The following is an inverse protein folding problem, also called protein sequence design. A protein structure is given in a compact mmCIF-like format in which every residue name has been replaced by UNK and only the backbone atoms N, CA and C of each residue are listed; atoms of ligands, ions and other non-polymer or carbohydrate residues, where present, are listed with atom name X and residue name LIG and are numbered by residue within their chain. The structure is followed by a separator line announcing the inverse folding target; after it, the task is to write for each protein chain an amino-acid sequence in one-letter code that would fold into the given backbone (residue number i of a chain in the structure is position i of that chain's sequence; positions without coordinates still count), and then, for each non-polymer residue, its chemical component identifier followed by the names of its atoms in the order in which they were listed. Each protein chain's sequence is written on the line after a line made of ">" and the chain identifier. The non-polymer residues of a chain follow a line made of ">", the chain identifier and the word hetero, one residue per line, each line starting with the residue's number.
data_IF_194801658808
#
_entry.id   IF_194801658808
#
_cell.length_a   1.000
_cell.length_b   1.000
_cell.length_c   1.000
_cell.angle_alpha   90.00
_cell.angle_beta   90.00
_cell.angle_gamma   90.00
#
_symmetry.space_group_name_H-M   'P 1'
#
loop_
_entity.id
_entity.type
_entity.pdbx_description
1 polymer ?
#
# COMPACT_ATOMS: atom_id res chain seq x y z
N UNK A 1 71.12 -6.05 34.42
CA UNK A 1 71.48 -5.10 33.67
C UNK A 1 69.94 -4.32 32.96
N UNK A 2 69.21 -3.52 33.47
CA UNK A 2 69.10 -2.10 33.35
C UNK A 2 69.35 -1.84 32.39
N UNK A 3 68.71 -0.88 31.20
CA UNK A 3 67.78 -0.33 31.40
C UNK A 3 67.34 0.76 30.18
N UNK A 4 65.90 0.94 30.03
CA UNK A 4 65.86 1.88 29.07
C UNK A 4 64.30 1.68 27.74
N UNK A 5 63.12 1.50 28.70
CA UNK A 5 62.40 2.62 28.79
C UNK A 5 62.66 4.06 28.82
N UNK A 6 62.33 4.49 27.56
CA UNK A 6 61.36 6.19 27.82
C UNK A 6 60.57 6.06 26.91
N UNK A 7 58.77 5.84 26.93
CA UNK A 7 57.86 7.86 27.15
C UNK A 7 57.50 8.49 25.82
N UNK A 8 56.52 8.00 25.42
CA UNK A 8 55.44 9.18 25.07
C UNK A 8 54.09 9.22 25.66
N UNK A 9 53.94 9.49 26.51
CA UNK A 9 52.58 9.68 26.51
C UNK A 9 51.98 11.47 25.90
N UNK A 10 50.81 10.96 25.02
CA UNK A 10 49.99 12.06 24.38
C UNK A 10 48.61 12.02 25.19
N UNK A 11 47.79 12.93 26.27
CA UNK A 11 46.66 12.57 27.04
C UNK A 11 46.00 13.26 25.89
N UNK A 12 44.69 12.79 25.57
CA UNK A 12 43.01 13.38 25.35
C UNK A 12 42.92 14.78 25.87
N UNK A 13 42.46 15.43 25.04
CA UNK A 13 41.50 16.09 25.26
C UNK A 13 40.24 16.37 23.77
N UNK A 14 38.82 16.66 24.10
CA UNK A 14 38.01 17.45 23.74
C UNK A 14 37.28 16.45 22.36
N UNK A 15 36.33 16.16 22.04
CA UNK A 15 35.66 15.66 20.97
C UNK A 15 34.13 15.11 21.20
N UNK A 16 32.98 15.69 22.37
CA UNK A 16 31.79 15.90 22.66
C UNK A 16 31.10 16.57 21.34
N UNK A 17 30.45 15.47 20.10
CA UNK A 17 29.05 16.23 19.51
C UNK A 17 28.35 15.30 19.15
N UNK A 18 27.43 15.04 19.63
CA UNK A 18 26.13 14.69 19.40
C UNK A 18 25.46 13.13 18.72
N UNK A 19 25.46 12.56 19.48
CA UNK A 19 24.58 11.29 19.40
C UNK A 19 23.22 11.90 18.84
N UNK A 20 23.00 11.88 17.34
CA UNK A 20 21.45 11.81 16.76
C UNK A 20 20.77 10.75 16.95
N UNK A 21 20.02 9.97 17.83
CA UNK A 21 19.01 9.88 17.78
C UNK A 21 17.97 9.74 16.93
N UNK A 22 18.12 9.13 16.23
CA UNK A 22 17.13 8.40 14.93
C UNK A 22 16.28 8.02 16.18
N UNK A 23 15.04 8.63 16.32
CA UNK A 23 13.87 9.10 16.89
C UNK A 23 13.15 7.81 15.12
N UNK A 24 12.50 6.78 15.55
CA UNK A 24 11.33 5.97 14.67
C UNK A 24 10.68 6.61 13.78
N UNK A 25 10.65 6.96 12.54
CA UNK A 25 9.90 8.00 11.67
C UNK A 25 8.51 7.82 12.21
N UNK A 26 8.00 9.65 12.34
CA UNK A 26 6.79 9.75 12.85
C UNK A 26 5.69 8.80 11.98
N UNK A 27 4.64 8.35 13.01
CA UNK A 27 3.66 7.33 12.47
C UNK A 27 2.66 8.37 11.44
N UNK A 28 2.56 8.06 10.60
CA UNK A 28 1.41 8.43 10.03
C UNK A 28 0.06 9.05 10.66
N UNK A 29 -0.38 10.39 10.41
CA UNK A 29 -1.67 10.47 11.02
C UNK A 29 -2.63 9.59 11.32
N UNK A 30 -2.68 8.71 12.26
CA UNK A 30 -4.20 8.07 12.01
C UNK A 30 -5.31 8.96 11.11
N UNK A 31 -5.50 7.87 10.22
CA UNK A 31 -7.11 8.29 9.95
C UNK A 31 -7.99 8.78 10.91
N UNK A 32 -8.57 9.99 10.85
CA UNK A 32 -9.56 10.66 11.58
C UNK A 32 -10.79 9.30 12.18
N UNK A 33 -10.13 8.96 13.53
CA UNK A 33 -11.27 7.97 13.82
C UNK A 33 -12.63 8.42 14.39
N UNK A 34 -13.43 7.60 13.39
CA UNK A 34 -15.17 8.29 13.32
C UNK A 34 -15.36 8.12 14.77
N UNK A 35 -14.99 9.35 15.32
CA UNK A 35 -15.54 9.61 16.30
C UNK A 35 -17.05 9.73 15.94
N UNK A 36 -18.08 8.93 15.86
CA UNK A 36 -19.69 8.84 15.57
C UNK A 36 -20.19 10.16 16.69
N UNK A 37 -19.90 11.35 16.25
CA UNK A 37 -20.58 12.27 16.55
C UNK A 37 -22.22 12.13 16.68
N UNK A 38 -23.10 11.42 16.82
CA UNK A 38 -24.52 11.45 17.61
C UNK A 38 -25.13 12.83 17.13
N UNK A 39 -24.79 13.36 15.75
CA UNK A 39 -25.96 14.42 15.63
C UNK A 39 -27.22 13.62 15.87
N UNK A 40 -28.28 14.00 16.52
CA UNK A 40 -28.95 14.20 17.07
C UNK A 40 -29.90 14.84 16.38
N UNK A 41 -30.54 14.21 14.59
CA UNK A 41 -31.17 15.51 13.72
C UNK A 41 -32.14 15.44 13.87
N UNK A 42 -32.77 16.18 15.30
CA UNK A 42 -33.89 16.63 15.45
C UNK A 42 -34.70 17.50 14.09
N UNK A 43 -35.48 17.03 13.10
CA UNK A 43 -36.56 18.00 12.30
C UNK A 43 -37.65 18.37 12.87
N UNK A 44 -37.95 19.10 13.20
CA UNK A 44 -38.89 20.28 13.92
C UNK A 44 -39.22 20.82 12.56
N UNK A 45 -40.84 20.71 12.24
CA UNK A 45 -41.81 21.20 11.14
C UNK A 45 -42.87 22.30 11.63
N UNK A 46 -42.97 22.93 12.29
CA UNK A 46 -44.10 23.87 12.92
C UNK A 46 -44.96 24.48 11.59
N UNK A 47 -45.94 24.87 11.25
CA UNK A 47 -47.33 25.37 10.28
C UNK A 47 -47.95 25.67 11.55
N UNK A 48 -48.08 27.25 11.24
CA UNK A 48 -49.42 28.66 11.84
C UNK A 48 -49.98 28.75 10.88
N UNK A 49 -51.14 28.32 10.27
CA UNK A 49 -52.03 28.55 9.92
C UNK A 49 -53.29 30.14 10.39
N UNK A 50 -53.00 31.17 10.56
CA UNK A 50 -54.13 32.11 10.23
C UNK A 50 -54.55 32.54 8.91
N UNK A 51 -55.52 32.03 8.65
CA UNK A 51 -56.63 31.94 7.61
C UNK A 51 -57.91 32.12 7.71
N UNK A 52 -58.64 33.09 6.98
CA UNK A 52 -60.10 33.30 6.75
C UNK A 52 -61.09 32.05 6.31
N UNK A 53 -61.09 30.34 6.78
CA UNK A 53 -61.60 29.50 6.67
C UNK A 53 -62.79 29.79 7.71
N UNK A 54 -64.50 29.94 7.50
CA UNK A 54 -65.66 30.13 7.62
C UNK A 54 -65.69 29.79 8.75
N UNK A 55 -66.07 30.67 10.00
CA UNK A 55 -66.04 30.32 11.42
C UNK A 55 -64.74 29.62 12.30
N UNK A 56 -63.76 30.86 11.87
CA UNK A 56 -63.21 31.75 13.19
C UNK A 56 -62.25 30.50 13.95
N UNK A 57 -61.18 29.75 13.27
CA UNK A 57 -59.90 28.62 14.48
C UNK A 57 -58.82 29.00 14.02
N UNK A 58 -58.18 29.28 14.71
CA UNK A 58 -56.91 29.35 14.28
C UNK A 58 -56.31 27.63 14.40
N UNK A 59 -55.79 26.95 13.26
CA UNK A 59 -54.82 25.98 12.93
C UNK A 59 -53.35 26.30 12.80
N UNK A 60 -52.97 25.26 13.93
CA UNK A 60 -51.47 24.75 14.22
C UNK A 60 -51.11 22.95 13.94
N UNK A 61 -49.88 22.92 13.39
CA UNK A 61 -49.81 21.52 12.95
C UNK A 61 -48.02 21.38 13.55
N UNK A 62 -47.44 20.76 13.99
CA UNK A 62 -46.40 20.94 14.36
C UNK A 62 -45.51 19.00 14.66
N UNK A 63 -44.88 18.85 14.28
CA UNK A 63 -44.01 17.66 13.67
C UNK A 63 -42.96 17.93 14.47
N UNK A 64 -42.29 16.74 15.28
CA UNK A 64 -40.94 16.65 15.69
C UNK A 64 -40.58 15.22 15.83
N UNK A 65 -39.69 15.36 15.07
CA UNK A 65 -38.83 13.75 14.71
C UNK A 65 -37.96 13.79 15.13
N UNK A 66 -36.77 12.73 16.14
CA UNK A 66 -35.41 12.41 16.47
C UNK A 66 -35.19 11.60 16.46
N UNK A 67 -34.24 11.11 16.65
CA UNK A 67 -33.75 9.60 16.61
C UNK A 67 -34.65 8.46 17.97
N UNK A 68 -35.14 8.72 18.71
CA UNK A 68 -35.78 8.53 19.78
C UNK A 68 -37.31 8.87 19.65
N UNK A 69 -38.14 9.39 19.47
CA UNK A 69 -39.83 10.37 19.90
C UNK A 69 -39.72 10.64 18.01
N UNK A 70 -40.94 10.40 17.78
CA UNK A 70 -41.76 11.28 17.37
C UNK A 70 -43.13 11.61 17.88
N UNK A 71 -43.70 13.05 17.55
CA UNK A 71 -44.07 13.69 17.74
C UNK A 71 -45.66 14.57 16.92
N UNK A 72 -46.18 14.52 16.96
CA UNK A 72 -47.56 15.25 16.65
C UNK A 72 -48.17 16.15 17.80
N UNK A 73 -48.13 17.59 17.57
CA UNK A 73 -49.20 18.34 18.18
C UNK A 73 -49.97 19.02 16.83
N UNK A 74 -51.37 19.10 17.44
CA UNK A 74 -51.67 19.99 16.56
C UNK A 74 -53.73 20.73 17.32
N UNK A 75 -53.78 21.59 16.63
CA UNK A 75 -54.75 22.25 17.20
C UNK A 75 -55.46 22.97 15.61
N UNK A 76 -57.26 22.53 15.62
CA UNK A 76 -57.78 22.51 14.29
C UNK A 76 -59.36 23.00 14.41
N UNK A 77 -59.90 23.76 13.87
CA UNK A 77 -61.47 24.01 13.83
C UNK A 77 -62.30 22.57 14.43
N UNK A 78 -63.69 22.86 14.76
CA UNK A 78 -64.11 21.71 15.02
C UNK A 78 -64.54 20.86 13.78
N UNK A 79 -65.18 21.44 12.80
CA UNK A 79 -65.02 20.93 11.04
C UNK A 79 -64.03 20.35 10.66
N UNK A 80 -63.00 19.78 11.05
CA UNK A 80 -61.80 19.16 10.57
C UNK A 80 -62.35 17.83 11.46
N UNK A 81 -62.78 17.52 12.46
CA UNK A 81 -62.52 16.87 13.24
C UNK A 81 -63.27 15.17 12.95
N UNK A 82 -64.20 15.20 11.77
CA UNK A 82 -64.80 14.12 11.35
C UNK A 82 -63.63 13.69 10.43
N UNK A 83 -63.00 14.49 9.51
CA UNK A 83 -62.07 13.75 8.61
C UNK A 83 -60.96 13.00 9.78
N UNK A 84 -60.26 14.27 10.15
CA UNK A 84 -58.85 13.47 11.58
C UNK A 84 -59.74 12.70 11.94
N UNK A 85 -60.88 11.66 12.62
CA UNK A 85 -60.93 11.06 13.51
C UNK A 85 -61.44 9.55 12.46
N UNK A 86 -62.19 9.89 10.84
CA UNK A 86 -62.19 8.60 10.18
C UNK A 86 -60.78 8.56 9.80
N UNK A 87 -60.19 9.03 9.59
CA UNK A 87 -58.76 8.87 9.47
C UNK A 87 -58.01 7.65 10.61
N UNK A 88 -58.49 8.51 11.48
CA UNK A 88 -57.55 7.21 12.56
C UNK A 88 -58.00 6.42 13.03
N UNK A 89 -59.81 6.37 12.40
CA UNK A 89 -60.37 5.10 12.88
C UNK A 89 -59.60 4.17 11.67
N UNK A 90 -59.63 4.33 10.49
CA UNK A 90 -59.14 3.51 9.48
C UNK A 90 -57.84 2.90 9.75
N UNK A 91 -57.30 3.99 9.92
CA UNK A 91 -55.97 3.13 10.12
C UNK A 91 -55.52 2.34 11.77
N UNK A 92 -56.27 2.78 12.64
CA UNK A 92 -55.54 2.17 14.25
C UNK A 92 -56.44 1.14 14.51
N UNK A 93 -57.69 1.34 13.64
CA UNK A 93 -59.23 0.55 14.06
C UNK A 93 -59.65 0.73 15.62
N UNK A 94 -60.04 0.26 16.17
CA UNK A 94 -60.77 0.07 17.61
C UNK A 94 -59.88 -0.69 18.50
N UNK A 95 -58.99 -1.21 17.90
CA UNK A 95 -58.00 -2.27 19.37
C UNK A 95 -57.19 -0.88 19.93
N UNK A 96 -56.88 -1.70 21.21
CA UNK A 96 -56.45 0.17 22.37
C UNK A 96 -57.28 0.83 21.98
N UNK A 97 -58.61 1.37 21.81
CA UNK A 97 -59.32 2.59 21.98
C UNK A 97 -59.91 2.69 23.10
N UNK A 98 -60.00 3.74 23.82
CA UNK A 98 -60.46 4.10 25.33
C UNK A 98 -60.93 5.59 24.21
N UNK A 99 -62.87 5.91 24.33
CA UNK A 99 -63.45 6.54 24.11
C UNK A 99 -64.06 6.62 25.82
N UNK A 100 -63.80 8.22 26.05
CA UNK A 100 -64.37 9.48 27.13
C UNK A 100 -65.31 10.25 26.67
N UNK A 101 -66.30 10.37 26.31
CA UNK A 101 -67.30 11.51 25.74
C UNK A 101 -66.73 11.84 24.46
N UNK A 102 -66.20 12.86 24.54
CA UNK A 102 -65.93 13.90 23.71
C UNK A 102 -64.39 13.53 23.26
N UNK A 103 -63.48 12.38 23.56
CA UNK A 103 -62.23 12.55 23.48
C UNK A 103 -61.94 11.01 23.38
N UNK A 104 -61.20 10.47 22.27
CA UNK A 104 -60.64 9.22 21.88
C UNK A 104 -59.05 9.37 21.59
N UNK A 105 -58.86 8.28 22.68
CA UNK A 105 -57.22 7.74 22.95
C UNK A 105 -56.93 6.34 22.35
N UNK A 106 -56.01 6.10 21.87
CA UNK A 106 -55.54 5.12 21.57
C UNK A 106 -54.06 4.53 21.92
N UNK A 107 -53.91 3.79 23.32
CA UNK A 107 -52.51 3.97 23.77
C UNK A 107 -52.42 2.13 23.36
N UNK A 108 -50.99 2.08 23.09
CA UNK A 108 -49.87 0.71 23.54
C UNK A 108 -49.13 0.90 24.71
N UNK A 109 -49.21 -0.43 25.21
CA UNK A 109 -48.08 -0.85 26.68
C UNK A 109 -47.56 -1.74 26.05
N UNK A 110 -46.17 -1.07 25.73
CA UNK A 110 -45.08 -2.56 26.17
C UNK A 110 -44.76 -3.22 27.35
N UNK A 111 -43.93 -3.96 27.27
CA UNK A 111 -43.39 -4.62 28.44
C UNK A 111 -43.17 -3.66 29.91
N UNK A 112 -42.44 -2.66 29.94
CA UNK A 112 -42.08 -1.56 30.90
C UNK A 112 -42.77 -0.40 30.55
N UNK A 113 -43.31 -0.04 29.51
CA UNK A 113 -43.40 1.68 28.51
C UNK A 113 -44.39 1.81 27.48
N UNK A 114 -45.28 3.18 27.27
CA UNK A 114 -46.15 2.91 26.42
C UNK A 114 -45.44 3.39 25.22
N UNK A 115 -45.36 2.42 24.14
CA UNK A 115 -44.86 2.57 22.66
C UNK A 115 -45.32 3.30 21.64
N UNK A 116 -46.85 3.55 21.75
CA UNK A 116 -47.43 4.97 21.48
C UNK A 116 -49.14 5.27 21.90
N UNK A 117 -48.94 6.88 22.21
CA UNK A 117 -50.58 7.30 22.60
C UNK A 117 -50.76 8.60 21.57
N UNK A 118 -52.21 8.71 21.24
CA UNK A 118 -52.70 9.43 20.27
C UNK A 118 -53.72 9.75 20.96
N UNK A 119 -54.06 11.01 21.16
CA UNK A 119 -55.09 11.60 21.79
C UNK A 119 -56.01 12.60 20.96
N UNK A 120 -57.24 12.34 20.66
CA UNK A 120 -57.62 12.97 19.63
C UNK A 120 -59.17 13.98 20.60
N UNK A 121 -58.86 14.98 20.05
CA UNK A 121 -60.51 15.83 20.92
C UNK A 121 -61.28 16.41 19.33
N UNK A 122 -62.15 17.17 19.67
CA UNK A 122 -62.83 18.36 18.78
C UNK A 122 -61.98 19.30 18.28
N UNK A 123 -61.18 19.70 18.90
CA UNK A 123 -60.23 20.83 18.57
C UNK A 123 -58.76 20.47 18.57
N UNK A 124 -58.20 19.40 18.92
CA UNK A 124 -56.78 18.99 19.10
C UNK A 124 -56.47 17.46 18.66
N UNK A 125 -54.93 17.17 18.59
CA UNK A 125 -54.64 15.87 18.44
C UNK A 125 -53.22 15.95 18.72
N UNK A 126 -52.97 15.16 19.62
CA UNK A 126 -51.66 14.75 19.76
C UNK A 126 -50.96 13.39 19.90
N UNK A 127 -50.04 13.08 18.88
CA UNK A 127 -49.45 11.62 18.70
C UNK A 127 -48.03 11.61 19.18
N UNK A 128 -47.76 10.45 20.16
CA UNK A 128 -46.58 10.32 20.82
C UNK A 128 -46.29 9.30 20.05
N UNK A 129 -44.79 8.57 20.06
CA UNK A 129 -44.27 7.42 19.14
C UNK A 129 -42.93 7.20 20.32
N UNK A 130 -42.64 6.32 20.90
CA UNK A 130 -41.24 6.01 20.84
C UNK A 130 -40.57 5.09 20.15
N UNK A 131 -39.62 5.55 19.52
CA UNK A 131 -38.74 5.06 18.76
C UNK A 131 -37.80 4.12 19.10
N UNK A 132 -37.60 3.67 20.72
CA UNK A 132 -36.43 2.94 20.98
C UNK A 132 -36.94 1.48 21.49
N UNK A 133 -38.68 1.50 21.37
CA UNK A 133 -39.51 -0.06 21.63
C UNK A 133 -40.25 0.09 20.09
N UNK A 134 -40.05 0.82 19.40
CA UNK A 134 -41.32 0.79 18.53
C UNK A 134 -40.92 -0.01 17.17
N UNK A 135 -41.59 -0.98 16.23
CA UNK A 135 -40.94 -1.49 15.11
C UNK A 135 -40.15 -0.71 14.18
N UNK A 136 -39.61 -0.92 13.11
CA UNK A 136 -39.30 -0.18 11.73
C UNK A 136 -40.70 0.57 10.79
N UNK A 137 -41.38 -0.33 11.47
CA UNK A 137 -42.92 -0.94 10.74
C UNK A 137 -43.63 0.10 10.90
N UNK A 138 -43.45 -0.01 12.54
CA UNK A 138 -44.66 1.09 12.47
C UNK A 138 -44.09 2.01 12.96
N UNK A 139 -42.97 3.02 13.21
CA UNK A 139 -42.04 3.75 12.70
C UNK A 139 -42.27 4.75 11.14
N UNK A 140 -42.37 3.84 10.45
CA UNK A 140 -42.60 4.21 9.09
C UNK A 140 -44.11 5.00 9.56
N UNK A 141 -45.25 3.72 9.74
CA UNK A 141 -46.24 3.92 9.66
C UNK A 141 -47.05 5.78 10.05
N UNK A 142 -46.72 5.73 11.31
CA UNK A 142 -46.79 7.39 11.87
C UNK A 142 -45.97 8.35 11.24
N UNK A 143 -44.80 8.10 10.20
CA UNK A 143 -44.35 9.44 9.76
C UNK A 143 -45.62 9.44 8.72
N UNK A 144 -46.12 8.25 7.90
CA UNK A 144 -46.85 8.67 6.63
C UNK A 144 -48.56 9.16 7.17
N UNK A 145 -48.69 8.88 8.20
CA UNK A 145 -50.00 9.06 9.09
C UNK A 145 -50.05 10.82 9.46
N UNK A 146 -48.62 10.83 10.01
CA UNK A 146 -47.97 12.63 10.16
C UNK A 146 -48.23 13.22 8.99
N UNK A 147 -47.69 13.01 7.43
CA UNK A 147 -48.03 13.59 6.93
C UNK A 147 -49.29 13.78 6.14
N UNK A 148 -50.57 12.72 6.08
CA UNK A 148 -51.59 12.65 5.51
C UNK A 148 -52.52 13.84 6.64
N UNK A 149 -52.31 13.52 7.59
CA UNK A 149 -52.72 14.19 8.88
C UNK A 149 -52.40 15.95 8.63
N UNK A 150 -51.09 15.98 8.22
CA UNK A 150 -50.49 17.99 8.08
C UNK A 150 -51.39 18.13 6.65
N UNK A 151 -52.25 17.13 6.16
CA UNK A 151 -52.91 17.93 4.80
C UNK A 151 -54.39 17.82 5.23
N UNK A 152 -54.39 17.18 6.14
CA UNK A 152 -56.29 17.24 5.98
C UNK A 152 -56.72 18.13 7.33
N UNK A 153 -55.33 18.40 8.62
CA UNK A 153 -55.54 19.37 9.08
C UNK A 153 -55.52 20.83 8.88
N UNK A 154 -54.43 21.06 7.78
CA UNK A 154 -53.77 21.97 7.13
C UNK A 154 -55.02 22.25 6.01
N UNK A 155 -56.03 21.62 5.14
CA UNK A 155 -56.47 22.22 4.12
C UNK A 155 -55.36 21.90 2.95
N UNK A 156 -54.70 21.12 2.50
CA UNK A 156 -53.60 21.06 1.92
C UNK A 156 -53.55 21.96 0.35
N UNK A 157 -53.15 22.22 -0.10
CA UNK A 157 -52.69 22.97 -1.13
C UNK A 157 -51.41 22.22 -2.33
N UNK A 158 -51.81 20.54 -2.36
CA UNK A 158 -50.67 20.23 -3.25
C UNK A 158 -49.89 20.59 -4.07
N UNK A 159 -50.16 21.31 -4.86
CA UNK A 159 -49.57 22.51 -5.70
C UNK A 159 -47.99 23.19 -5.42
N UNK A 160 -48.33 23.68 -3.97
CA UNK A 160 -47.10 24.28 -3.35
C UNK A 160 -46.39 23.43 -2.95
N UNK A 161 -46.24 22.08 -2.61
CA UNK A 161 -45.35 21.34 -2.39
C UNK A 161 -44.53 20.64 -3.29
N UNK A 162 -45.57 20.18 -4.36
CA UNK A 162 -44.91 19.74 -5.78
C UNK A 162 -43.58 20.53 -5.93
N UNK A 163 -43.74 22.27 -6.31
CA UNK A 163 -43.35 23.34 -6.47
C UNK A 163 -41.82 23.61 -5.77
N UNK A 164 -42.38 22.87 -4.79
CA UNK A 164 -40.81 23.43 -3.70
C UNK A 164 -39.58 21.79 -4.06
N UNK A 165 -40.45 20.69 -4.20
CA UNK A 165 -39.90 19.56 -4.24
C UNK A 165 -38.92 19.56 -5.97
N UNK A 166 -39.63 20.05 -6.83
CA UNK A 166 -39.04 20.29 -8.01
C UNK A 166 -38.13 21.04 -8.03
N UNK A 167 -38.07 22.30 -7.63
CA UNK A 167 -37.26 23.37 -7.47
C UNK A 167 -35.60 22.91 -6.33
N UNK A 168 -35.79 22.04 -5.74
CA UNK A 168 -34.96 20.95 -4.76
C UNK A 168 -34.46 20.15 -5.58
N UNK A 169 -35.24 19.38 -6.22
CA UNK A 169 -34.66 18.22 -7.26
C UNK A 169 -33.69 19.03 -8.70
N UNK A 170 -34.10 20.25 -8.91
CA UNK A 170 -33.50 20.92 -10.01
C UNK A 170 -32.47 21.81 -9.39
N UNK A 171 -31.87 21.98 -8.14
CA UNK A 171 -30.90 22.77 -7.01
C UNK A 171 -29.61 20.68 -7.14
N UNK A 172 -30.37 20.01 -6.37
CA UNK A 172 -29.43 18.50 -6.63
C UNK A 172 -29.08 17.97 -7.57
N UNK A 173 -29.73 18.22 -8.85
CA UNK A 173 -29.26 17.55 -9.89
C UNK A 173 -28.18 18.80 -10.89
N UNK A 174 -27.52 20.70 -10.46
CA UNK A 174 -26.81 21.06 -10.73
C UNK A 174 -25.84 20.53 -10.21
N UNK A 175 -26.11 20.50 -8.34
CA UNK A 175 -24.69 20.37 -7.67
C UNK A 175 -24.44 19.11 -7.98
N UNK A 176 -25.22 18.09 -8.58
CA UNK A 176 -24.55 16.75 -8.77
C UNK A 176 -23.37 16.75 -10.26
N UNK A 177 -24.16 17.73 -11.28
CA UNK A 177 -23.75 17.67 -12.28
C UNK A 177 -22.69 19.07 -12.42
N UNK A 178 -22.33 19.58 -11.05
CA UNK A 178 -21.13 20.68 -10.84
C UNK A 178 -19.93 19.10 -10.39
N UNK A 179 -20.61 18.57 -9.17
CA UNK A 179 -19.39 17.38 -8.56
C UNK A 179 -18.85 16.53 -9.67
N UNK A 180 -20.17 15.79 -10.42
CA UNK A 180 -19.35 14.86 -11.70
C UNK A 180 -18.29 16.24 -12.90
N UNK A 181 -18.45 17.05 -13.11
CA UNK A 181 -17.60 18.12 -13.89
C UNK A 181 -15.87 18.30 -13.33
N UNK A 182 -15.97 18.51 -11.83
CA UNK A 182 -15.10 18.55 -10.82
C UNK A 182 -14.23 17.30 -10.72
N UNK A 183 -14.76 16.07 -10.88
CA UNK A 183 -14.43 14.88 -10.31
C UNK A 183 -13.48 14.23 -11.57
N UNK A 184 -14.42 14.41 -13.06
CA UNK A 184 -13.45 14.36 -14.04
C UNK A 184 -12.70 15.23 -14.18
N UNK A 185 -12.28 16.86 -13.84
CA UNK A 185 -11.35 17.45 -14.32
C UNK A 185 -10.38 16.99 -12.97
N UNK A 186 -10.25 16.64 -11.81
CA UNK A 186 -9.64 16.18 -11.02
C UNK A 186 -8.50 14.60 -11.68
N UNK A 187 -9.64 13.95 -12.31
CA UNK A 187 -9.09 12.49 -12.61
C UNK A 187 -8.41 13.02 -13.77
N UNK A 188 -8.81 13.60 -15.07
CA UNK A 188 -7.60 14.04 -15.94
C UNK A 188 -6.30 14.87 -15.52
N UNK A 189 -6.31 15.27 -14.13
CA UNK A 189 -4.97 16.14 -14.06
C UNK A 189 -4.20 14.90 -13.50
N UNK A 190 -4.87 13.69 -12.44
CA UNK A 190 -3.99 12.82 -11.82
C UNK A 190 -3.63 11.85 -12.89
N UNK A 191 -4.00 11.70 -14.13
CA UNK A 191 -3.45 11.17 -15.30
C UNK A 191 -2.84 11.97 -15.80
N UNK A 192 -2.41 13.22 -16.15
CA UNK A 192 -1.37 13.62 -16.87
C UNK A 192 0.06 13.77 -15.66
N UNK A 193 -0.59 13.75 -14.42
CA UNK A 193 0.79 13.93 -13.31
C UNK A 193 1.59 12.35 -13.27
N UNK A 194 0.56 11.62 -13.29
CA UNK A 194 1.18 10.27 -13.51
C UNK A 194 1.92 9.53 -14.10
N UNK A 195 1.45 10.19 -15.77
CA UNK A 195 2.79 10.26 -16.87
C UNK A 195 3.37 10.94 -17.01
N UNK A 196 3.02 12.29 -16.29
CA UNK A 196 4.47 13.30 -15.84
C UNK A 196 5.97 12.60 -15.19
N UNK A 197 5.30 12.04 -14.10
CA UNK A 197 6.50 11.42 -12.86
C UNK A 197 6.67 10.55 -13.47
N UNK A 198 6.46 9.20 -14.40
CA UNK A 198 6.60 8.11 -14.91
C UNK A 198 7.86 8.72 -15.91
N UNK A 199 7.20 9.24 -16.69
CA UNK A 199 8.72 10.30 -17.65
C UNK A 199 9.73 10.78 -16.86
N UNK A 200 9.89 11.62 -15.73
CA UNK A 200 10.73 11.90 -14.87
C UNK A 200 11.48 10.92 -14.47
N UNK A 201 11.08 10.08 -13.39
CA UNK A 201 11.32 8.48 -12.89
C UNK A 201 12.09 7.58 -14.51
N UNK A 202 11.86 7.56 -15.51
CA UNK A 202 12.39 7.01 -16.25
C UNK A 202 13.98 7.55 -16.68
N UNK A 203 13.57 9.33 -17.28
CA UNK A 203 14.52 9.94 -17.37
C UNK A 203 15.85 9.74 -16.50
N UNK A 204 15.36 10.02 -14.92
CA UNK A 204 16.40 9.67 -13.88
C UNK A 204 16.83 8.36 -13.88
N UNK A 205 16.33 7.64 -14.13
CA UNK A 205 17.00 5.90 -14.30
C UNK A 205 17.83 5.94 -15.06
N UNK A 206 17.87 6.29 -16.71
CA UNK A 206 18.54 6.97 -17.39
C UNK A 206 19.63 6.94 -17.05
N UNK A 207 20.07 8.45 -16.32
CA UNK A 207 21.01 8.61 -15.83
C UNK A 207 21.73 8.75 -15.16
N UNK A 208 21.10 7.75 -14.06
CA UNK A 208 21.47 6.91 -12.85
C UNK A 208 22.35 6.20 -13.42
N UNK A 209 21.80 4.82 -14.53
CA UNK A 209 22.58 3.88 -15.01
C UNK A 209 23.39 4.45 -16.26
N UNK A 210 23.44 5.55 -16.87
CA UNK A 210 24.42 5.86 -17.28
C UNK A 210 26.02 6.71 -16.57
N UNK A 211 25.58 7.05 -15.10
CA UNK A 211 27.15 7.70 -14.39
C UNK A 211 26.98 6.29 -13.76
N UNK A 212 26.40 5.42 -12.93
CA UNK A 212 26.37 4.13 -12.96
C UNK A 212 27.80 3.42 -13.91
N UNK A 213 27.04 3.33 -15.06
CA UNK A 213 28.48 3.02 -16.01
C UNK A 213 29.92 3.45 -16.16
N UNK A 214 29.50 4.93 -16.14
CA UNK A 214 30.61 6.24 -16.39
C UNK A 214 31.88 5.52 -14.52
N UNK A 215 31.11 5.75 -13.33
CA UNK A 215 31.75 5.47 -12.37
C UNK A 215 32.35 4.23 -12.43
N UNK A 216 31.80 3.41 -13.26
CA UNK A 216 32.31 1.52 -12.71
C UNK A 216 33.62 1.64 -13.96
N UNK A 217 33.64 2.76 -15.16
CA UNK A 217 34.64 2.15 -15.93
C UNK A 217 35.93 3.37 -15.93
N UNK A 218 35.31 4.08 -14.73
CA UNK A 218 36.49 5.01 -13.73
C UNK A 218 37.07 4.42 -13.09
N UNK A 219 37.04 3.10 -12.46
CA UNK A 219 37.16 2.16 -11.50
C UNK A 219 36.61 2.55 -10.14
N UNK A 220 35.84 3.58 -10.20
CA UNK A 220 34.56 3.98 -9.20
C UNK A 220 33.63 2.93 -8.41
N UNK A 221 33.94 3.00 -7.68
CA UNK A 221 32.87 1.41 -5.99
C UNK A 221 32.34 2.15 -5.76
N UNK A 222 30.56 1.71 -6.21
CA UNK A 222 29.43 2.44 -5.63
C UNK A 222 29.36 2.11 -4.07
N UNK A 223 28.51 2.68 -3.59
CA UNK A 223 28.13 2.89 -2.23
C UNK A 223 28.08 1.40 -1.97
N UNK A 224 27.04 0.92 -2.79
CA UNK A 224 26.52 -0.09 -2.36
C UNK A 224 27.02 -1.10 -2.08
N UNK A 225 28.15 -1.40 -3.49
CA UNK A 225 28.85 -2.37 -4.02
C UNK A 225 29.88 -2.40 -2.41
N UNK A 226 30.52 -1.13 -1.73
CA UNK A 226 31.06 -1.66 -0.81
C UNK A 226 30.74 -1.41 0.20
N UNK A 227 29.09 -1.45 0.85
CA UNK A 227 28.93 -1.80 1.96
C UNK A 227 28.94 -3.60 1.65
N UNK A 228 28.26 -3.69 0.73
CA UNK A 228 28.49 -5.65 0.56
C UNK A 228 29.66 -5.74 0.41
N UNK A 229 30.98 -5.43 -0.18
CA UNK A 229 32.36 -6.29 0.72
C UNK A 229 32.56 -5.68 1.71
N UNK A 230 31.99 -4.91 2.67
CA UNK A 230 32.05 -5.65 3.95
C UNK A 230 31.49 -6.65 4.86
N UNK A 231 30.13 -7.02 4.22
CA UNK A 231 30.18 -7.89 4.48
C UNK A 231 30.29 -9.21 4.65
N UNK A 232 30.59 -10.10 6.25
CA UNK A 232 30.98 -11.29 6.14
C UNK A 232 30.58 -12.29 5.28
N UNK A 233 29.69 -12.48 4.66
CA UNK A 233 29.28 -13.47 3.34
C UNK A 233 29.90 -13.49 2.33
N UNK A 234 30.41 -12.21 2.20
CA UNK A 234 31.50 -11.92 0.50
C UNK A 234 32.30 -12.43 0.92
N UNK A 235 33.05 -12.87 1.97
CA UNK A 235 34.43 -13.56 2.51
C UNK A 235 34.67 -14.40 1.19
N UNK A 236 35.69 -14.55 0.77
CA UNK A 236 36.04 -15.81 -0.12
C UNK A 236 37.71 -16.15 0.04
N UNK A 237 37.45 -17.35 0.23
CA UNK A 237 38.72 -18.11 0.49
C UNK A 237 39.27 -18.92 -0.79
N UNK A 238 40.77 -18.42 -0.82
CA UNK A 238 41.28 -18.60 -2.71
C UNK A 238 41.54 -20.44 -2.50
N UNK A 239 41.95 -20.98 -1.62
CA UNK A 239 41.91 -22.17 -1.06
C UNK A 239 41.11 -23.30 -1.33
N UNK A 240 39.48 -23.10 -1.46
CA UNK A 240 38.59 -24.17 -1.19
C UNK A 240 38.14 -24.49 -2.84
N UNK A 241 38.95 -25.73 -3.16
CA UNK A 241 38.51 -26.58 -4.13
C UNK A 241 37.72 -27.43 -3.89
N UNK A 242 36.70 -27.36 -4.71
CA UNK A 242 35.43 -28.50 -4.83
C UNK A 242 35.43 -28.88 -6.30
N UNK A 243 34.69 -30.09 -5.88
CA UNK A 243 33.85 -31.29 -6.97
C UNK A 243 32.78 -30.38 -7.56
N UNK A 244 32.37 -29.46 -7.04
CA UNK A 244 31.12 -29.41 -7.08
C UNK A 244 30.82 -28.42 -8.60
N UNK A 245 31.60 -28.33 -9.33
CA UNK A 245 31.47 -27.84 -10.97
C UNK A 245 31.74 -26.07 -10.39
N UNK A 246 32.05 -25.30 -9.33
CA UNK A 246 32.79 -24.43 -9.20
C UNK A 246 33.58 -23.75 -9.84
N UNK A 247 33.15 -23.49 -10.74
CA UNK A 247 34.60 -22.81 -11.73
C UNK A 247 35.31 -21.20 -11.29
N UNK A 248 34.25 -20.53 -10.72
CA UNK A 248 34.83 -19.16 -10.41
C UNK A 248 36.49 -19.08 -9.93
N UNK A 249 36.97 -19.57 -9.13
CA UNK A 249 37.73 -19.91 -8.44
C UNK A 249 38.95 -19.81 -8.81
N UNK A 250 39.34 -20.81 -10.06
CA UNK A 250 40.12 -21.02 -11.00
C UNK A 250 40.73 -19.80 -11.97
N UNK A 251 39.27 -19.26 -12.57
CA UNK A 251 39.08 -17.91 -13.03
C UNK A 251 39.66 -17.29 -12.45
N UNK A 252 39.19 -17.19 -11.77
CA UNK A 252 39.90 -15.56 -10.60
C UNK A 252 41.01 -15.30 -10.57
N UNK A 253 41.49 -17.15 -9.75
CA UNK A 253 42.96 -16.73 -9.77
C UNK A 253 43.55 -16.32 -10.80
N UNK A 254 43.51 -17.07 -12.27
CA UNK A 254 43.84 -17.07 -13.47
C UNK A 254 43.42 -15.57 -13.78
N UNK A 255 42.58 -14.94 -13.82
CA UNK A 255 42.45 -13.49 -13.96
C UNK A 255 43.44 -12.65 -12.91
N UNK A 256 43.25 -12.74 -11.83
CA UNK A 256 44.35 -11.86 -11.00
C UNK A 256 45.64 -12.02 -11.23
N UNK A 257 46.23 -12.93 -11.60
CA UNK A 257 47.57 -13.83 -11.81
C UNK A 257 48.11 -12.96 -13.31
N UNK A 258 46.89 -13.06 -13.94
CA UNK A 258 47.05 -12.73 -15.74
C UNK A 258 46.64 -10.62 -15.37
N UNK A 259 46.18 -9.98 -14.48
CA UNK A 259 46.21 -8.60 -14.05
C UNK A 259 48.16 -8.27 -13.49
N UNK A 260 48.05 -9.22 -12.78
CA UNK A 260 49.48 -8.58 -12.17
C UNK A 260 50.60 -8.46 -13.23
N UNK A 261 50.68 -9.77 -13.53
CA UNK A 261 51.75 -10.15 -14.58
C UNK A 261 51.21 -9.18 -15.75
N UNK A 262 50.30 -8.81 -15.97
CA UNK A 262 50.64 -7.65 -17.34
C UNK A 262 50.66 -6.21 -16.79
N UNK A 263 51.35 -6.12 -15.21
CA UNK A 263 51.16 -4.83 -14.55
C UNK A 263 50.07 -3.67 -14.33
N UNK A 264 48.93 -4.54 -14.71
CA UNK A 264 47.57 -3.87 -14.63
C UNK A 264 47.14 -3.06 -12.86
N UNK A 265 47.48 -3.97 -12.57
CA UNK A 265 47.18 -4.22 -10.45
C UNK A 265 48.33 -4.63 -10.03
N UNK A 266 48.93 -4.11 -8.60
CA UNK A 266 49.99 -4.93 -7.74
C UNK A 266 49.69 -6.08 -6.96
N UNK A 267 50.69 -6.72 -6.54
CA UNK A 267 49.96 -7.90 -5.93
C UNK A 267 49.12 -7.48 -4.84
N UNK A 268 48.02 -7.82 -3.98
CA UNK A 268 47.32 -7.17 -2.85
C UNK A 268 46.32 -6.52 -3.31
N UNK A 269 46.48 -5.74 -4.09
CA UNK A 269 45.46 -4.03 -4.61
C UNK A 269 44.42 -4.72 -4.39
N UNK A 270 43.37 -3.40 -3.88
CA UNK A 270 42.01 -3.69 -4.67
C UNK A 270 41.50 -3.15 -5.80
N UNK A 271 40.59 -4.52 -6.17
CA UNK A 271 40.64 -4.90 -7.92
C UNK A 271 39.22 -4.21 -8.22
N UNK A 272 38.70 -3.41 -9.26
CA UNK A 272 37.57 -2.84 -10.00
C UNK A 272 37.97 -3.43 -11.45
N UNK A 273 37.23 -4.74 -11.58
CA UNK A 273 37.39 -5.46 -13.05
C UNK A 273 35.85 -5.12 -14.04
N UNK A 274 35.98 -4.81 -14.66
CA UNK A 274 34.43 -4.13 -15.46
C UNK A 274 35.26 -4.76 -16.94
N UNK A 275 34.23 -5.84 -17.65
CA UNK A 275 33.72 -6.46 -18.58
C UNK A 275 33.04 -5.91 -19.22
N UNK A 276 32.93 -5.56 -20.57
CA UNK A 276 31.36 -5.15 -21.35
C UNK A 276 31.60 -5.42 -22.80
N UNK A 277 30.65 -5.20 -23.64
CA UNK A 277 30.84 -5.46 -25.10
C UNK A 277 31.87 -4.67 -25.77
N UNK A 278 31.95 -3.54 -25.03
CA UNK A 278 32.70 -2.78 -25.66
C UNK A 278 34.01 -2.39 -25.24
N UNK A 279 34.72 -3.07 -24.56
CA UNK A 279 35.87 -3.23 -23.71
C UNK A 279 35.90 -3.51 -22.03
N UNK A 280 37.35 -3.28 -21.79
CA UNK A 280 37.63 -4.42 -20.41
C UNK A 280 37.89 -2.99 -19.51
N UNK A 281 38.24 -2.63 -18.21
CA UNK A 281 38.48 -1.88 -17.43
C UNK A 281 38.81 -2.19 -16.03
N UNK A 282 40.14 -1.57 -16.00
CA UNK A 282 40.87 -2.48 -14.59
C UNK A 282 41.36 -0.96 -13.50
N UNK A 283 40.66 -1.03 -12.36
CA UNK A 283 40.51 0.52 -11.71
C UNK A 283 40.30 1.67 -12.31
N UNK A 284 39.75 1.46 -13.54
CA UNK A 284 39.38 2.83 -14.64
C UNK A 284 40.35 2.96 -15.80
N UNK A 285 41.36 1.82 -15.86
CA UNK A 285 42.16 1.94 -17.20
C UNK A 285 41.31 1.22 -18.19
N UNK A 286 41.26 1.30 -19.47
CA UNK A 286 40.57 0.91 -20.74
C UNK A 286 42.00 0.50 -21.00
N UNK A 287 41.55 -1.08 -21.10
CA UNK A 287 42.55 -2.06 -21.84
C UNK A 287 41.85 -1.85 -23.21
N UNK A 288 43.84 -1.80 -24.14
CA UNK A 288 43.53 -1.92 -25.33
C UNK A 288 43.03 -3.20 -26.24
N UNK A 289 43.20 -3.24 -27.41
CA UNK A 289 42.26 -4.33 -28.36
C UNK A 289 43.02 -5.79 -28.06
N UNK A 290 44.50 -6.03 -28.08
CA UNK A 290 45.10 -6.48 -28.03
C UNK A 290 44.81 -7.70 -26.08
N UNK A 291 44.99 -6.84 -25.59
CA UNK A 291 44.85 -7.19 -24.09
C UNK A 291 43.06 -7.36 -24.36
N UNK A 292 42.11 -6.49 -24.41
CA UNK A 292 40.71 -7.37 -24.15
C UNK A 292 40.83 -8.75 -24.96
N UNK A 293 41.43 -9.06 -26.40
CA UNK A 293 41.37 -10.26 -26.55
C UNK A 293 41.70 -11.26 -25.69
N UNK A 294 42.84 -11.39 -25.94
CA UNK A 294 43.27 -11.96 -24.80
C UNK A 294 42.48 -11.82 -22.76
N UNK A 295 42.09 -11.59 -22.25
CA UNK A 295 41.12 -11.50 -21.58
C UNK A 295 39.79 -12.47 -22.21
N UNK A 296 39.21 -11.96 -23.26
CA UNK A 296 37.87 -12.61 -23.49
C UNK A 296 38.36 -14.19 -23.82
N UNK A 297 39.06 -14.39 -24.13
CA UNK A 297 40.34 -15.90 -24.29
C UNK A 297 40.29 -16.66 -23.20
N UNK A 298 40.42 -15.63 -21.99
CA UNK A 298 40.89 -16.02 -20.57
C UNK A 298 39.39 -16.86 -20.05
N UNK A 299 38.11 -15.59 -20.20
CA UNK A 299 37.00 -15.95 -19.91
C UNK A 299 36.45 -17.44 -20.51
N UNK A 300 36.82 -17.75 -22.21
CA UNK A 300 36.32 -18.46 -22.52
C UNK A 300 36.70 -19.66 -22.41
N UNK A 301 38.02 -19.92 -22.05
CA UNK A 301 39.09 -21.20 -21.54
C UNK A 301 38.09 -21.46 -20.26
N UNK A 302 37.95 -20.58 -19.49
CA UNK A 302 37.17 -21.20 -17.87
C UNK A 302 35.54 -21.51 -18.33
N UNK A 303 34.96 -21.21 -19.92
CA UNK A 303 33.31 -21.39 -20.30
C UNK A 303 33.01 -19.91 -19.46
N UNK A 304 33.11 -19.32 -19.27
CA UNK A 304 32.64 -17.61 -18.85
C UNK A 304 32.56 -16.88 -20.04
N UNK A 305 32.93 -17.53 -21.45
CA UNK A 305 32.65 -16.66 -22.75
C UNK A 305 31.43 -16.45 -23.25
N UNK A 306 30.29 -16.85 -23.18
CA UNK A 306 29.27 -16.16 -23.10
C UNK A 306 28.80 -15.00 -22.24
N UNK A 307 29.10 -14.86 -20.90
CA UNK A 307 28.82 -13.63 -19.97
C UNK A 307 29.63 -12.13 -21.16
N UNK A 308 28.35 -11.60 -21.18
CA UNK A 308 28.60 -10.31 -22.13
C UNK A 308 29.24 -8.89 -21.21
N UNK A 309 28.39 -8.84 -19.58
CA UNK A 309 28.97 -7.80 -19.01
C UNK A 309 29.02 -8.39 -17.53
N UNK A 310 30.15 -7.94 -17.16
CA UNK A 310 30.46 -8.54 -15.90
C UNK A 310 31.60 -7.35 -14.92
N UNK A 311 30.77 -7.09 -13.93
CA UNK A 311 31.74 -6.33 -12.83
C UNK A 311 32.21 -7.07 -11.88
N UNK A 312 33.32 -7.09 -11.44
CA UNK A 312 34.14 -8.18 -10.66
C UNK A 312 34.82 -7.06 -9.62
N UNK A 313 34.64 -6.92 -8.27
CA UNK A 313 35.09 -6.24 -7.30
C UNK A 313 35.60 -6.85 -6.20
N UNK A 314 36.65 -6.51 -5.57
CA UNK A 314 37.90 -7.56 -4.46
C UNK A 314 38.27 -6.24 -4.19
N UNK A 315 37.95 -6.22 -2.66
CA UNK A 315 38.66 -5.85 -1.23
C UNK A 315 39.01 -6.68 -0.32
N UNK A 316 40.45 -6.80 -0.28
CA UNK A 316 40.84 -8.16 0.62
C UNK A 316 40.88 -9.77 -0.09
N UNK A 317 40.00 -9.75 1.32
CA UNK A 317 39.77 -11.04 1.31
C UNK A 317 38.03 -11.09 0.69
N UNK A 318 37.55 -10.28 0.69
CA UNK A 318 35.79 -9.81 0.11
C UNK A 318 36.00 -9.70 -1.46
N UNK A 319 34.95 -10.36 -1.96
CA UNK A 319 34.31 -10.59 -3.80
C UNK A 319 33.22 -9.97 -3.71
N UNK A 320 33.02 -9.20 -4.56
CA UNK A 320 31.53 -8.89 -5.21
C UNK A 320 31.69 -9.38 -6.74
N UNK A 321 30.91 -10.40 -7.05
CA UNK A 321 30.69 -10.26 -8.80
C UNK A 321 29.43 -9.67 -8.88
N UNK A 322 29.60 -8.67 -9.88
CA UNK A 322 28.03 -8.40 -10.51
C UNK A 322 28.41 -9.09 -12.12
N UNK A 323 27.42 -9.82 -12.53
CA UNK A 323 26.39 -10.54 -13.51
C UNK A 323 25.50 -11.04 -13.71
N UNK A 324 24.91 -10.71 -14.86
CA UNK A 324 23.33 -10.91 -15.29
C UNK A 324 23.43 -12.39 -16.17
N UNK A 325 22.35 -12.81 -16.39
CA UNK A 325 21.98 -13.70 -17.06
C UNK A 325 21.36 -12.48 -18.29
N UNK A 326 21.76 -12.82 -19.41
CA UNK A 326 20.84 -11.83 -20.58
C UNK A 326 19.16 -11.90 -20.35
N UNK A 327 18.74 -13.04 -19.81
CA UNK A 327 17.44 -12.93 -20.04
C UNK A 327 16.93 -13.56 -18.32
N UNK A 328 16.73 -13.13 -17.42
CA UNK A 328 16.24 -13.38 -16.05
C UNK A 328 14.91 -15.05 -15.91
N UNK A 329 13.84 -14.61 -16.91
CA UNK A 329 12.94 -15.59 -17.21
C UNK A 329 13.77 -16.90 -17.53
N UNK A 330 14.49 -16.34 -18.69
CA UNK A 330 14.78 -18.69 -18.73
C UNK A 330 15.78 -19.12 -17.64
N UNK A 331 16.70 -18.73 -16.83
CA UNK A 331 17.17 -18.93 -15.63
C UNK A 331 16.17 -19.49 -14.68
N UNK A 332 14.81 -18.72 -15.02
CA UNK A 332 13.56 -19.19 -13.72
C UNK A 332 13.23 -20.40 -14.57
N UNK A 333 13.04 -20.39 -15.35
CA UNK A 333 12.50 -21.61 -16.42
C UNK A 333 13.23 -23.04 -16.49
N UNK A 334 14.64 -22.57 -16.70
CA UNK A 334 15.47 -23.49 -16.12
C UNK A 334 15.94 -24.54 -15.03
N UNK A 335 15.82 -23.73 -13.71
CA UNK A 335 15.59 -23.61 -12.79
C UNK A 335 14.03 -24.22 -12.39
N UNK A 336 13.36 -24.36 -12.39
CA UNK A 336 12.14 -25.35 -12.57
C UNK A 336 11.91 -26.71 -13.77
N UNK A 337 12.36 -26.41 -14.45
CA UNK A 337 12.71 -27.52 -15.49
C UNK A 337 13.94 -28.99 -14.72
N UNK A 338 14.49 -28.19 -13.98
CA UNK A 338 15.65 -29.14 -13.17
C UNK A 338 14.91 -29.27 -11.85
N UNK A 339 13.85 -29.36 -11.58
CA UNK A 339 13.39 -29.06 -9.98
C UNK A 339 14.38 -28.58 -9.19
N UNK A 340 14.68 -27.67 -9.09
CA UNK A 340 15.61 -26.70 -8.10
C UNK A 340 14.92 -25.97 -7.67
N UNK A 341 13.86 -25.67 -8.23
CA UNK A 341 12.76 -24.45 -7.29
C UNK A 341 11.43 -25.15 -7.97
N UNK A 342 10.61 -24.38 -6.74
CA UNK A 342 9.35 -24.79 -7.23
C UNK A 342 8.57 -23.43 -7.16
N UNK A 343 8.02 -23.13 -8.29
CA UNK A 343 7.31 -21.82 -7.75
C UNK A 343 5.82 -21.73 -7.03
N UNK A 344 5.67 -21.61 -5.73
CA UNK A 344 4.89 -21.60 -4.76
C UNK A 344 4.99 -20.23 -4.34
N UNK A 345 3.46 -19.91 -3.43
CA UNK A 345 3.14 -18.72 -3.04
C UNK A 345 4.11 -17.92 -1.97
N UNK A 346 4.81 -19.34 -1.49
CA UNK A 346 5.73 -18.82 0.12
C UNK A 346 6.59 -18.59 -0.70
N UNK A 347 7.27 -17.68 0.21
CA UNK A 347 8.55 -17.01 0.18
C UNK A 347 9.93 -18.28 -0.09
N UNK A 348 10.54 -18.04 -0.91
CA UNK A 348 12.00 -19.06 -1.15
C UNK A 348 13.20 -18.38 -1.12
N UNK A 349 13.90 -18.76 -0.74
CA UNK A 349 15.25 -17.81 -0.26
C UNK A 349 16.78 -19.03 -0.61
N UNK A 350 16.83 -19.08 -1.55
CA UNK A 350 18.65 -19.37 -1.91
C UNK A 350 19.74 -18.86 -1.53
N UNK A 351 20.80 -19.05 -0.81
CA UNK A 351 21.97 -18.36 -0.61
C UNK A 351 23.11 -19.29 -1.39
N UNK A 352 24.02 -18.54 -2.48
CA UNK A 352 24.91 -19.14 -2.95
C UNK A 352 26.20 -19.05 -2.19
N UNK A 353 27.43 -19.52 -1.95
CA UNK A 353 28.46 -19.76 -1.89
C UNK A 353 29.39 -20.34 -2.65
N UNK A 354 29.04 -20.39 -3.76
CA UNK A 354 29.71 -21.28 -4.85
C UNK A 354 30.11 -23.17 -4.59
N UNK A 355 30.87 -23.36 -3.31
CA UNK A 355 31.45 -24.47 -2.68
C UNK A 355 29.99 -24.98 -2.06
N UNK A 356 28.81 -24.51 -1.76
CA UNK A 356 27.81 -24.41 -0.98
C UNK A 356 26.55 -23.80 -1.33
N UNK A 357 25.71 -24.68 -1.14
CA UNK A 357 24.39 -23.58 -1.70
C UNK A 357 23.46 -23.95 -0.50
N UNK A 358 22.56 -23.14 0.28
CA UNK A 358 21.60 -22.66 1.29
C UNK A 358 20.01 -22.96 0.71
N UNK A 359 19.29 -23.49 1.12
CA UNK A 359 17.97 -23.40 0.70
C UNK A 359 17.36 -22.92 1.77
N UNK A 360 16.60 -22.15 1.88
CA UNK A 360 15.46 -21.64 3.29
C UNK A 360 16.18 -22.15 4.70
N UNK A 361 18.00 -21.98 4.55
CA UNK A 361 18.17 -21.84 5.74
C UNK A 361 19.38 -23.42 5.79
N UNK A 362 18.48 -23.92 5.13
CA UNK A 362 19.18 -25.35 5.31
C UNK A 362 19.94 -25.87 4.58
N UNK A 363 21.67 -26.39 4.02
CA UNK A 363 22.49 -26.64 3.40
C UNK A 363 22.40 -27.90 2.52
N UNK A 364 22.09 -27.50 1.18
CA UNK A 364 22.17 -28.54 0.00
C UNK A 364 23.74 -29.85 0.02
N UNK A 365 23.22 -30.97 -0.62
CA UNK A 365 24.08 -31.76 -0.52
C UNK A 365 25.34 -31.32 -2.18
N UNK A 366 26.42 -31.89 -1.80
CA UNK A 366 27.38 -31.86 -2.64
C UNK A 366 26.48 -32.25 -3.67
N UNK A 367 26.15 -33.17 -4.51
CA UNK A 367 25.50 -33.30 -5.86
C UNK A 367 24.59 -32.31 -5.69
N UNK A 368 23.16 -31.60 -5.15
CA UNK A 368 22.56 -30.89 -5.46
C UNK A 368 23.17 -29.63 -5.86
N UNK A 369 24.09 -28.91 -4.94
CA UNK A 369 24.88 -27.91 -5.00
C UNK A 369 25.81 -28.14 -6.70
N UNK A 370 25.97 -29.18 -7.15
CA UNK A 370 26.84 -29.57 -8.43
C UNK A 370 25.56 -28.96 -9.66
N UNK A 371 24.44 -29.26 -9.56
CA UNK A 371 23.28 -29.34 -10.13
C UNK A 371 22.56 -27.91 -10.02
N UNK A 372 23.15 -27.42 -8.80
CA UNK A 372 22.50 -25.71 -9.09
C UNK A 372 23.57 -24.89 -9.49
N UNK A 373 25.26 -25.00 -9.12
CA UNK A 373 26.42 -24.21 -10.03
C UNK A 373 26.28 -24.74 -11.72
N UNK A 374 25.55 -25.74 -12.01
CA UNK A 374 25.49 -26.53 -13.58
C UNK A 374 24.72 -25.41 -14.26
N UNK A 375 23.17 -24.97 -13.58
CA UNK A 375 22.14 -24.70 -14.37
C UNK A 375 22.42 -23.04 -14.31
N UNK A 376 23.22 -22.30 -12.91
CA UNK A 376 23.42 -20.95 -12.54
C UNK A 376 24.52 -20.50 -13.85
N UNK A 377 25.45 -21.37 -14.02
CA UNK A 377 26.60 -21.34 -15.37
C UNK A 377 26.08 -21.64 -16.48
N UNK A 378 25.66 -22.32 -16.98
CA UNK A 378 24.71 -22.83 -18.22
C UNK A 378 23.69 -21.16 -18.56
N UNK A 379 23.16 -20.50 -17.70
CA UNK A 379 22.52 -18.92 -17.81
C UNK A 379 23.38 -17.69 -17.35
N UNK A 380 24.73 -18.21 -17.41
CA UNK A 380 25.64 -17.02 -17.24
C UNK A 380 25.59 -16.39 -16.04
N UNK A 381 25.36 -16.51 -15.15
CA UNK A 381 25.39 -16.79 -13.69
C UNK A 381 26.49 -17.23 -12.98
N UNK A 382 27.30 -16.06 -12.17
CA UNK A 382 28.62 -16.42 -11.77
C UNK A 382 28.45 -16.64 -10.52
N UNK A 383 28.10 -18.06 -9.48
CA UNK A 383 27.79 -18.22 -8.19
C UNK A 383 29.55 -17.78 -7.57
N UNK A 384 28.95 -16.69 -6.66
CA UNK A 384 30.56 -16.02 -6.14
C UNK A 384 29.51 -15.77 -4.33
N UNK A 385 30.21 -16.24 -2.84
CA UNK A 385 30.24 -15.61 -1.92
C UNK A 385 28.84 -14.81 -1.56
N UNK A 386 27.52 -14.93 -1.21
CA UNK A 386 27.19 -14.36 -0.39
C UNK A 386 26.21 -13.67 -1.41
N UNK A 387 25.90 -13.93 -2.96
CA UNK A 387 24.97 -14.26 -3.48
C UNK A 387 23.52 -14.98 -2.94
N UNK A 388 22.32 -14.24 -3.63
CA UNK A 388 21.14 -14.89 -3.30
C UNK A 388 20.15 -14.58 -4.06
N UNK A 389 19.37 -15.63 -4.25
CA UNK A 389 18.33 -16.12 -4.94
C UNK A 389 17.27 -15.63 -4.34
N UNK A 390 16.02 -14.73 -4.38
CA UNK A 390 14.88 -14.35 -3.42
C UNK A 390 13.65 -14.92 -4.52
N UNK A 391 12.76 -15.44 -4.44
CA UNK A 391 11.24 -15.60 -4.88
C UNK A 391 10.39 -15.33 -3.84
N UNK A 392 9.68 -14.30 -4.41
CA UNK A 392 8.23 -14.52 -3.70
C UNK A 392 6.99 -14.46 -4.63
N UNK A 393 5.81 -14.63 -4.60
CA UNK A 393 5.14 -14.56 -5.11
C UNK A 393 4.33 -13.70 -6.74
N UNK A 394 5.28 -12.66 -6.39
CA UNK A 394 4.84 -11.52 -6.95
C UNK A 394 6.62 -11.08 -7.80
N UNK A 395 7.67 -11.29 -7.29
CA UNK A 395 9.01 -10.91 -7.52
C UNK A 395 9.98 -12.00 -7.41
N UNK A 396 11.19 -11.92 -8.29
CA UNK A 396 12.41 -12.48 -8.45
C UNK A 396 13.65 -11.94 -8.37
N UNK A 397 14.36 -12.00 -7.31
CA UNK A 397 15.60 -11.55 -7.54
C UNK A 397 16.45 -12.32 -6.94
N UNK A 398 18.00 -11.81 -8.22
CA UNK A 398 19.08 -12.82 -8.15
C UNK A 398 20.36 -11.54 -8.08
N UNK A 399 21.28 -11.22 -6.91
CA UNK A 399 22.14 -10.54 -5.88
C UNK A 399 22.34 -10.88 -4.85
N UNK A 400 23.16 -9.76 -4.38
CA UNK A 400 23.36 -9.52 -2.79
C UNK A 400 22.52 -8.77 -2.16
N UNK A 401 21.66 -9.54 -1.16
CA UNK A 401 20.94 -9.13 -0.61
C UNK A 401 21.45 -7.82 0.53
N UNK A 402 21.42 -6.57 0.63
CA UNK A 402 21.70 -5.81 1.47
C UNK A 402 20.28 -5.15 2.66
N UNK A 403 20.10 -5.41 3.28
CA UNK A 403 18.86 -5.02 4.19
C UNK A 403 17.75 -5.45 3.36
N UNK A 404 17.07 -4.10 3.28
CA UNK A 404 15.50 -4.78 2.38
C UNK A 404 15.88 -4.44 0.33
N UNK A 405 16.99 -4.66 0.51
CA UNK A 405 17.18 -4.19 -1.28
C UNK A 405 18.06 -5.40 -1.64
N UNK A 406 18.27 -5.41 -2.91
CA UNK A 406 19.18 -6.46 -3.20
C UNK A 406 20.22 -5.71 -4.47
N UNK A 407 21.38 -5.92 -4.32
CA UNK A 407 22.00 -5.42 -5.02
C UNK A 407 22.42 -6.79 -6.66
N UNK A 408 21.44 -6.36 -7.59
CA UNK A 408 21.59 -7.43 -8.68
C UNK A 408 20.58 -7.18 -9.47
N UNK A 409 20.13 -7.86 -10.39
CA UNK A 409 18.50 -7.93 -10.81
C UNK A 409 17.35 -8.02 -10.26
N UNK A 410 16.54 -7.65 -10.42
CA UNK A 410 15.23 -7.93 -9.97
C UNK A 410 13.82 -8.05 -10.85
N UNK A 411 13.08 -8.51 -11.06
CA UNK A 411 11.75 -9.10 -12.05
C UNK A 411 10.72 -8.86 -10.92
N UNK A 412 9.51 -7.87 -11.81
CA UNK A 412 8.09 -8.26 -11.06
C UNK A 412 7.80 -9.40 -12.02
N UNK A 413 6.41 -10.24 -11.38
CA UNK A 413 5.74 -11.27 -12.06
C UNK A 413 4.90 -10.25 -11.69
N UNK A 414 3.84 -10.57 -13.26
CA UNK A 414 2.44 -9.62 -13.75
C UNK A 414 1.40 -10.78 -12.85
#
# INVERSE_FOLDING_TARGET
>A
MKTLKNILKVAILAGVTTAIAQTKPPKPPAPPSNTTSSSTSSNTSVITQSGNYGKGGNTSFSVSNSNNEYRVKSRYPDNRYPAVKDFLMAEMGTKHMQANGKSIAWSLEGDDDTVYEIELSESKLNIELDKTIASPDMIAKFEDMGNILRTLISGGNERQEIQRLERDADRARRDAERMQREAERLRAMSVRDAERLSREASLLEREAEKLSRVSKRSGGIDGYVRDVLREPSTKYDMNTSSNNGWKWPAMQNALITELVKNGLVSEGEDIVFVKEDNGIYVNGEKMGPAMWSKYNNLFRKYDFGRIGDISFYKQGNHIVVLDGPDDLEDLLEELEDEGLIEITKSKFVIQINGTSVVENGKKLSEAETKRWNTVLHKEGVIPAPGKTIVMDKNSFSLGYSFDKSTLGIWMSRD
#
